data_IF_962656499394
#
_entry.id   IF_962656499394
#
_cell.length_a   1.000
_cell.length_b   1.000
_cell.length_c   1.000
_cell.angle_alpha   90.00
_cell.angle_beta   90.00
_cell.angle_gamma   90.00
#
_symmetry.space_group_name_H-M   'P 1'
#
loop_
_entity.id
_entity.type
_entity.pdbx_description
1 polymer ?
#
# COMPACT_ATOMS: atom_id res chain seq x y z
N UNK A 1 18.07 22.66 11.19
CA UNK A 1 16.82 22.51 12.00
C UNK A 1 17.70 22.91 13.19
N UNK A 2 19.13 23.21 13.48
CA UNK A 2 19.43 23.96 14.65
C UNK A 2 19.59 22.56 15.60
N UNK A 3 19.05 21.58 15.44
CA UNK A 3 18.65 20.61 16.90
C UNK A 3 20.00 19.91 17.39
N UNK A 4 20.25 19.74 18.63
CA UNK A 4 21.48 19.34 19.52
C UNK A 4 20.33 17.12 19.39
N UNK A 5 21.57 16.96 18.59
CA UNK A 5 21.73 15.22 18.61
C UNK A 5 22.08 14.39 19.79
N UNK A 6 22.03 15.08 21.02
CA UNK A 6 22.10 14.26 21.99
C UNK A 6 20.42 14.53 22.58
N UNK A 7 19.46 15.64 21.97
CA UNK A 7 18.30 15.34 22.21
C UNK A 7 17.27 14.27 21.00
N UNK A 8 18.00 13.46 20.64
CA UNK A 8 17.43 12.48 19.89
C UNK A 8 17.60 11.13 20.02
N UNK A 9 16.43 10.51 20.21
CA UNK A 9 16.32 9.04 20.30
C UNK A 9 17.52 8.41 19.82
N UNK A 10 18.47 7.48 20.04
CA UNK A 10 19.00 6.58 19.43
C UNK A 10 18.58 5.44 18.74
N UNK A 11 18.49 5.47 17.08
CA UNK A 11 18.59 4.50 16.26
C UNK A 11 18.70 3.09 16.70
N UNK A 12 17.57 2.38 16.90
CA UNK A 12 17.82 1.08 17.27
C UNK A 12 17.85 0.05 16.07
N UNK A 13 18.89 -0.56 15.00
CA UNK A 13 18.93 -1.48 14.03
C UNK A 13 18.01 -2.73 14.43
N UNK A 14 17.45 -2.71 13.00
CA UNK A 14 16.52 -4.52 13.30
C UNK A 14 16.98 -5.53 13.59
N UNK A 15 16.79 -5.87 14.49
CA UNK A 15 17.39 -7.09 15.40
C UNK A 15 18.04 -6.95 16.82
N UNK A 16 18.19 -5.68 16.75
CA UNK A 16 19.00 -5.21 17.68
C UNK A 16 18.13 -5.26 18.93
N UNK A 17 18.63 -5.13 20.35
CA UNK A 17 18.16 -5.13 21.89
C UNK A 17 17.81 -3.81 21.93
N UNK A 18 16.66 -3.47 21.73
CA UNK A 18 16.31 -2.15 22.14
C UNK A 18 16.68 -1.22 24.05
N UNK A 19 16.16 -2.73 24.55
CA UNK A 19 16.88 -2.68 25.91
C UNK A 19 15.84 -3.47 26.75
N UNK A 20 16.00 -3.59 28.13
CA UNK A 20 15.20 -4.72 29.07
C UNK A 20 14.16 -3.96 29.78
N UNK A 21 13.12 -5.03 30.43
CA UNK A 21 12.16 -4.34 31.09
C UNK A 21 13.01 -4.20 32.51
N UNK A 22 12.62 -3.06 33.54
CA UNK A 22 12.95 -2.95 34.71
C UNK A 22 12.11 -3.27 35.66
N UNK A 23 12.49 -3.38 36.71
CA UNK A 23 11.34 -3.70 38.08
C UNK A 23 10.55 -2.12 38.31
N UNK A 24 9.08 -2.47 38.66
CA UNK A 24 8.70 -1.16 39.76
C UNK A 24 7.61 -0.70 37.95
N UNK A 25 7.26 -1.41 37.23
CA UNK A 25 6.29 -1.01 36.21
C UNK A 25 5.19 -1.20 35.87
N UNK A 26 4.89 -2.08 36.45
CA UNK A 26 3.09 -2.45 37.09
C UNK A 26 2.58 -3.58 35.73
N UNK A 27 3.44 -3.92 34.64
CA UNK A 27 3.31 -4.72 33.19
C UNK A 27 3.37 -6.39 33.92
N UNK A 28 2.39 -6.95 33.39
CA UNK A 28 3.10 -8.83 33.38
C UNK A 28 4.14 -9.22 32.64
N UNK A 29 5.48 -8.21 33.15
CA UNK A 29 6.64 -8.73 31.97
C UNK A 29 7.75 -8.76 33.71
N UNK A 30 8.33 -9.89 33.20
CA UNK A 30 9.54 -10.30 34.11
C UNK A 30 10.96 -9.10 34.11
N UNK A 31 11.00 -9.06 34.81
CA UNK A 31 12.36 -8.23 34.96
C UNK A 31 13.62 -9.18 34.21
N UNK A 32 14.16 -7.92 33.14
CA UNK A 32 15.09 -8.61 32.21
C UNK A 32 14.75 -8.85 30.75
N UNK A 33 13.48 -8.93 30.68
CA UNK A 33 12.69 -9.30 29.05
C UNK A 33 13.14 -8.51 28.34
N UNK A 34 14.06 -8.77 27.46
CA UNK A 34 14.20 -8.29 25.93
C UNK A 34 13.01 -7.01 25.61
N UNK A 35 13.55 -5.95 25.09
CA UNK A 35 12.64 -5.14 24.35
C UNK A 35 12.98 -5.08 23.03
N UNK A 36 12.39 -5.37 21.73
CA UNK A 36 12.68 -5.13 20.47
C UNK A 36 12.23 -3.53 19.86
N UNK A 37 12.75 -3.28 18.67
CA UNK A 37 13.25 -2.25 18.77
C UNK A 37 11.85 -1.35 17.87
N UNK A 38 10.37 -2.34 18.09
CA UNK A 38 9.73 -1.92 17.30
C UNK A 38 9.57 -1.21 15.78
N UNK A 39 8.75 -1.24 15.34
CA UNK A 39 8.60 -0.30 14.11
C UNK A 39 7.10 0.15 14.23
N UNK A 40 6.74 1.40 12.95
CA UNK A 40 5.52 1.93 12.38
C UNK A 40 4.48 0.81 11.87
N UNK A 41 3.59 1.54 11.95
CA UNK A 41 2.21 0.51 11.67
C UNK A 41 2.06 -0.52 10.53
N UNK A 42 2.86 0.28 8.90
CA UNK A 42 2.74 0.08 7.88
C UNK A 42 3.89 -1.02 7.74
N UNK A 43 5.01 -0.71 8.31
CA UNK A 43 6.22 -1.83 8.51
C UNK A 43 5.70 -2.95 9.06
N UNK A 44 5.17 -2.75 10.42
CA UNK A 44 4.97 -4.09 11.03
C UNK A 44 3.93 -4.43 9.82
N UNK A 45 2.96 -4.03 9.34
CA UNK A 45 2.15 -4.86 8.46
C UNK A 45 2.70 -5.49 7.45
N UNK A 46 3.64 -4.82 6.23
CA UNK A 46 4.51 -4.96 5.54
C UNK A 46 5.32 -6.66 6.31
N UNK A 47 6.08 -6.39 7.73
CA UNK A 47 6.56 -7.41 7.92
C UNK A 47 5.40 -8.69 8.46
N UNK A 48 4.55 -8.67 8.73
CA UNK A 48 3.61 -9.74 9.60
C UNK A 48 2.66 -10.35 8.10
N UNK A 49 2.30 -9.91 6.81
CA UNK A 49 2.12 -9.86 5.43
C UNK A 49 3.07 -10.77 4.86
N UNK A 50 4.39 -10.56 5.54
CA UNK A 50 5.66 -11.29 4.34
C UNK A 50 5.82 -10.37 3.18
N UNK A 51 5.65 -9.38 2.95
CA UNK A 51 5.46 -8.34 1.81
C UNK A 51 7.00 -8.60 1.49
N UNK A 52 7.17 -8.69 0.42
CA UNK A 52 8.61 -8.99 -0.35
C UNK A 52 8.64 -7.71 -1.34
N UNK A 53 9.99 -7.01 -1.75
CA UNK A 53 10.22 -6.03 -2.60
C UNK A 53 9.54 -6.24 -3.81
N UNK A 54 8.38 -5.13 -3.96
CA UNK A 54 8.13 -4.82 -5.12
C UNK A 54 6.57 -5.18 -5.38
N UNK A 55 6.16 -5.57 -4.33
CA UNK A 55 4.78 -6.42 -3.75
C UNK A 55 3.78 -4.84 -3.53
N UNK A 56 2.70 -4.33 -4.34
CA UNK A 56 1.94 -3.00 -3.42
C UNK A 56 1.26 -3.74 -2.55
N UNK A 57 0.94 -2.90 -1.61
CA UNK A 57 0.22 -3.19 -0.92
C UNK A 57 -0.99 -1.61 -0.44
N UNK A 58 -2.59 -1.65 -0.62
CA UNK A 58 -3.30 -0.75 -0.34
C UNK A 58 -3.77 -1.07 0.93
N UNK A 59 -4.01 -0.43 1.61
CA UNK A 59 -4.93 -0.04 3.13
C UNK A 59 -5.60 0.77 3.00
N UNK A 60 -7.03 -0.01 2.96
CA UNK A 60 -8.51 0.85 2.64
C UNK A 60 -8.62 1.02 4.58
N UNK A 61 -8.00 2.03 5.82
CA UNK A 61 -8.80 2.53 6.09
C UNK A 61 -10.02 3.64 5.97
N UNK A 62 -9.98 4.03 7.37
CA UNK A 62 -10.61 5.71 7.36
C UNK A 62 -10.18 6.34 6.00
N UNK A 63 -8.90 6.58 6.23
CA UNK A 63 -7.87 6.82 5.11
C UNK A 63 -7.48 6.27 4.36
N UNK A 64 -6.77 6.40 3.13
CA UNK A 64 -6.15 5.24 2.37
C UNK A 64 -4.55 5.30 2.27
N UNK A 65 -4.32 3.89 2.38
CA UNK A 65 -2.84 4.05 2.19
C UNK A 65 -2.28 3.19 0.88
N UNK A 66 -1.17 3.48 0.37
CA UNK A 66 -0.76 2.63 -0.55
C UNK A 66 0.82 2.50 -0.37
N UNK A 67 0.94 1.55 -0.28
CA UNK A 67 2.89 1.45 -0.11
C UNK A 67 3.32 -0.34 -1.03
N UNK A 68 5.12 -0.30 -0.41
CA UNK A 68 5.83 -0.95 -1.37
C UNK A 68 7.20 -1.44 -0.71
N UNK A 69 7.54 -2.67 -0.29
CA UNK A 69 8.81 -2.22 0.39
C UNK A 69 9.62 -2.66 -1.20
N UNK A 70 11.16 -1.91 -0.87
CA UNK A 70 12.12 -1.49 -1.86
C UNK A 70 13.38 -1.80 -1.29
N UNK A 71 14.27 -2.12 -2.13
CA UNK A 71 15.49 -2.09 -1.66
C UNK A 71 16.25 -0.59 -2.03
N UNK A 72 15.84 -0.04 -2.72
CA UNK A 72 16.11 1.81 -3.07
C UNK A 72 15.94 2.11 -2.48
N UNK A 73 16.39 3.34 -1.68
CA UNK A 73 15.88 4.71 -0.63
C UNK A 73 14.81 5.12 -2.14
N UNK A 74 13.33 5.86 -1.75
CA UNK A 74 13.26 6.54 -2.53
C UNK A 74 13.55 7.71 -2.99
N UNK A 75 13.41 8.11 -4.26
CA UNK A 75 13.64 9.60 -4.18
C UNK A 75 12.66 10.59 -5.02
N UNK A 76 12.23 10.83 -4.32
CA UNK A 76 10.44 12.06 -4.66
C UNK A 76 10.94 13.67 -4.60
N UNK A 77 11.08 14.19 -5.42
CA UNK A 77 11.46 15.46 -5.31
C UNK A 77 10.06 16.26 -5.17
N UNK A 78 8.87 15.67 -5.31
CA UNK A 78 7.36 16.64 -4.93
C UNK A 78 7.29 16.69 -3.76
N UNK A 79 7.67 15.21 -2.70
CA UNK A 79 7.78 15.17 -1.22
C UNK A 79 6.29 14.80 -0.77
N UNK A 80 5.65 14.07 -2.16
CA UNK A 80 4.26 13.29 -2.38
C UNK A 80 4.41 12.15 -1.56
N UNK A 81 5.50 11.07 -2.15
CA UNK A 81 5.71 9.80 -1.59
C UNK A 81 6.48 10.10 -0.35
N UNK A 82 6.61 9.58 0.76
CA UNK A 82 7.00 9.51 2.43
C UNK A 82 8.05 8.31 2.15
N UNK A 83 9.36 8.56 2.78
CA UNK A 83 10.34 7.28 2.48
C UNK A 83 10.81 6.93 3.56
N UNK A 84 9.84 5.47 4.50
CA UNK A 84 10.15 5.06 5.64
C UNK A 84 11.12 3.65 5.83
N UNK A 85 11.86 3.67 6.99
CA UNK A 85 12.11 2.49 6.94
C UNK A 85 11.40 0.97 6.77
N UNK A 86 11.53 0.25 6.76
CA UNK A 86 11.04 -0.99 6.42
C UNK A 86 11.71 -1.54 7.63
N UNK A 87 10.92 -2.60 8.53
CA UNK A 87 11.29 -3.64 9.83
C UNK A 87 12.34 -4.38 9.50
N UNK A 88 12.93 -4.17 8.64
CA UNK A 88 14.27 -5.33 8.38
C UNK A 88 14.89 -4.51 7.24
N UNK A 89 15.14 -3.38 7.46
CA UNK A 89 16.71 -2.58 7.08
C UNK A 89 16.48 -1.96 5.30
N UNK A 90 15.09 -2.53 4.85
CA UNK A 90 15.14 -2.07 3.52
C UNK A 90 14.05 -0.88 3.69
N UNK A 91 13.71 -0.31 2.45
CA UNK A 91 12.74 1.00 2.33
C UNK A 91 11.37 0.72 2.47
N UNK A 92 10.71 1.78 2.72
CA UNK A 92 8.80 1.66 2.52
C UNK A 92 8.32 2.95 2.17
N UNK A 93 8.44 3.23 0.92
CA UNK A 93 8.28 4.51 0.22
C UNK A 93 6.57 4.62 0.53
N UNK A 94 5.76 5.14 0.58
CA UNK A 94 4.21 4.90 1.01
C UNK A 94 3.81 6.89 0.66
N UNK A 95 2.44 6.28 0.44
CA UNK A 95 1.70 8.03 0.21
C UNK A 95 0.31 7.44 0.40
N UNK A 96 -0.36 8.30 1.02
CA UNK A 96 -1.87 8.44 2.26
C UNK A 96 -2.70 9.19 0.85
N UNK A 97 -3.81 9.11 0.93
CA UNK A 97 -5.33 9.88 0.85
C UNK A 97 -5.65 10.06 2.11
N UNK A 98 -6.67 11.22 2.51
CA UNK A 98 -7.46 11.50 2.86
C UNK A 98 -8.72 11.07 3.11
N UNK A 99 -9.25 10.68 1.48
CA UNK A 99 -10.86 10.16 1.05
C UNK A 99 -10.51 9.08 0.89
N UNK A 100 -10.67 7.99 1.79
CA UNK A 100 -11.03 6.24 1.34
C UNK A 100 -12.72 5.85 1.61
N UNK A 101 -12.19 4.84 3.06
CA UNK A 101 -13.66 4.44 3.41
C UNK A 101 -14.70 5.52 3.69
N UNK A 102 -14.14 6.39 4.30
CA UNK A 102 -14.70 7.47 5.34
C UNK A 102 -15.82 8.49 4.08
N UNK A 103 -15.17 8.68 2.83
CA UNK A 103 -15.78 9.61 2.10
C UNK A 103 -16.91 8.81 1.24
N UNK A 104 -16.70 7.48 0.89
CA UNK A 104 -17.90 6.64 0.44
C UNK A 104 -18.76 6.47 1.43
N UNK A 105 -18.37 6.06 2.62
CA UNK A 105 -19.51 6.20 4.01
C UNK A 105 -20.40 7.42 4.11
N UNK A 106 -19.91 8.29 3.68
CA UNK A 106 -20.34 9.49 3.64
C UNK A 106 -21.41 9.66 2.35
N UNK A 107 -21.30 9.49 1.06
CA UNK A 107 -21.94 9.45 -0.03
C UNK A 107 -22.95 7.93 0.29
N UNK A 108 -23.01 7.01 0.68
CA UNK A 108 -23.53 6.13 1.23
C UNK A 108 -24.77 6.52 1.85
N UNK A 109 -24.40 7.18 2.87
CA UNK A 109 -25.32 7.52 3.92
C UNK A 109 -26.13 8.99 3.00
N UNK A 110 -25.67 9.66 2.66
CA UNK A 110 -26.12 11.12 1.75
C UNK A 110 -27.39 9.89 0.90
N UNK A 111 -27.11 9.23 0.09
CA UNK A 111 -28.17 8.45 -1.04
C UNK A 111 -29.16 7.54 0.09
N UNK A 112 -28.75 7.36 1.08
CA UNK A 112 -29.65 6.03 2.29
C UNK A 112 -29.41 4.89 1.50
N UNK A 113 -28.49 4.37 1.18
CA UNK A 113 -27.68 3.36 0.19
C UNK A 113 -26.72 2.30 1.53
N UNK A 114 -27.41 1.05 1.52
CA UNK A 114 -26.12 0.39 1.81
C UNK A 114 -24.78 0.27 1.10
N UNK A 115 -23.75 -0.09 1.95
CA UNK A 115 -22.55 0.12 1.26
C UNK A 115 -21.97 -0.80 -0.30
N UNK A 116 -23.21 -2.23 -0.45
CA UNK A 116 -22.77 -3.20 -1.01
C UNK A 116 -23.60 -2.72 -2.34
N UNK A 117 -24.81 -1.45 -2.11
CA UNK A 117 -25.90 -1.29 -3.40
C UNK A 117 -25.04 -1.03 -4.90
N UNK A 118 -24.30 -1.17 -4.32
CA UNK A 118 -23.41 -0.46 -6.12
C UNK A 118 -23.74 -0.93 -7.04
N UNK A 119 -23.86 -0.13 -8.41
CA UNK A 119 -24.39 -0.53 -9.69
C UNK A 119 -23.56 0.00 -10.50
N UNK A 120 -23.10 -0.62 -11.36
CA UNK A 120 -21.72 -0.61 -12.22
C UNK A 120 -22.59 0.29 -13.50
N UNK A 121 -22.06 1.58 -13.51
CA UNK A 121 -22.54 2.34 -14.53
C UNK A 121 -21.48 3.29 -15.65
N UNK A 122 -21.58 3.86 -16.69
CA UNK A 122 -20.82 4.72 -17.19
C UNK A 122 -21.21 6.10 -17.11
N UNK A 123 -20.70 6.72 -17.41
CA UNK A 123 -20.92 8.74 -17.47
C UNK A 123 -20.93 9.20 -16.52
N UNK A 124 -21.41 8.86 -14.89
CA UNK A 124 -20.80 9.57 -13.77
C UNK A 124 -19.41 8.96 -13.15
N UNK A 125 -19.35 10.54 -12.87
CA UNK A 125 -17.40 10.48 -11.61
C UNK A 125 -17.83 11.22 -10.85
N UNK A 126 -17.06 10.31 -9.33
CA UNK A 126 -17.11 11.47 -8.38
C UNK A 126 -15.71 11.41 -7.67
N UNK A 127 -15.31 12.67 -7.94
CA UNK A 127 -14.00 12.78 -6.76
C UNK A 127 -14.38 13.06 -5.30
N UNK A 128 -13.97 11.98 -4.97
CA UNK A 128 -14.85 12.09 -3.25
C UNK A 128 -13.79 13.15 -2.27
N UNK A 129 -13.59 14.00 -2.88
CA UNK A 129 -12.30 15.06 -1.91
C UNK A 129 -13.13 15.43 -0.76
N UNK A 130 -14.23 15.31 -0.10
CA UNK A 130 -14.50 16.10 1.01
C UNK A 130 -13.59 16.80 1.78
N UNK A 131 -13.13 16.31 2.38
CA UNK A 131 -12.10 17.24 3.77
C UNK A 131 -10.85 17.89 3.02
N UNK A 132 -11.09 18.06 1.21
CA UNK A 132 -10.25 18.52 0.82
C UNK A 132 -9.16 17.19 0.37
N UNK A 133 -7.70 17.25 -0.13
CA UNK A 133 -7.36 15.72 -0.22
C UNK A 133 -5.30 16.35 0.12
N UNK A 134 -4.78 14.94 0.21
CA UNK A 134 -3.22 15.31 0.86
C UNK A 134 -2.66 14.50 -0.93
N UNK A 135 -2.79 13.78 -1.11
CA UNK A 135 -2.43 13.02 -2.45
C UNK A 135 -3.96 12.64 -3.27
N UNK A 136 -3.98 13.37 -4.36
CA UNK A 136 -2.57 14.76 -4.79
C UNK A 136 -3.01 15.64 -4.14
N UNK A 137 -2.00 16.88 -4.02
CA UNK A 137 -1.51 17.92 -2.70
C UNK A 137 -2.88 18.86 -3.37
N UNK A 138 -3.92 18.70 -2.79
CA UNK A 138 -5.10 19.25 -3.13
C UNK A 138 -6.18 19.97 -1.47
N UNK A 139 -5.24 20.31 -0.73
CA UNK A 139 -5.95 20.52 0.46
C UNK A 139 -7.68 21.68 0.56
N UNK A 140 -7.38 22.18 -0.28
CA UNK A 140 -8.64 23.28 -0.41
C UNK A 140 -9.92 22.63 -1.56
N UNK A 141 -9.54 21.34 -2.08
CA UNK A 141 -10.87 21.06 -2.69
C UNK A 141 -11.63 20.80 -1.65
N UNK A 142 -13.48 20.25 -2.87
CA UNK A 142 -14.08 19.90 -2.27
C UNK A 142 -14.62 18.54 -3.28
N UNK A 143 -15.50 17.67 -3.06
CA UNK A 143 -16.28 16.39 -3.86
C UNK A 143 -16.79 17.39 -5.29
N UNK A 144 -16.70 16.91 -6.47
CA UNK A 144 -17.08 16.98 -7.19
C UNK A 144 -17.73 15.86 -7.98
N UNK A 145 -18.85 15.99 -8.69
CA UNK A 145 -20.04 15.04 -8.91
C UNK A 145 -19.97 15.29 -10.63
N UNK A 146 -20.11 14.31 -11.55
CA UNK A 146 -20.14 15.35 -13.02
C UNK A 146 -20.61 14.07 -13.81
N UNK A 147 -21.45 14.48 -14.74
CA UNK A 147 -22.07 13.87 -16.03
C UNK A 147 -23.34 12.83 -15.37
N UNK A 148 -24.03 13.58 -14.76
CA UNK A 148 -25.76 12.97 -14.08
C UNK A 148 -26.55 13.77 -15.03
N UNK A 149 -27.27 12.66 -15.25
CA UNK A 149 -28.38 12.34 -16.68
C UNK A 149 -29.51 12.34 -15.67
N UNK A 150 -31.05 12.33 -16.37
CA UNK A 150 -32.16 11.67 -15.59
C UNK A 150 -32.22 10.25 -15.05
N UNK A 151 -31.17 9.31 -15.95
CA UNK A 151 -31.58 8.07 -15.69
C UNK A 151 -30.48 7.59 -15.11
N UNK A 152 -29.59 8.47 -14.00
CA UNK A 152 -28.63 8.36 -13.32
C UNK A 152 -29.14 7.87 -12.02
N UNK A 153 -28.76 6.45 -11.24
CA UNK A 153 -29.08 5.84 -10.47
C UNK A 153 -27.98 6.45 -9.13
N UNK A 154 -28.83 6.21 -7.78
CA UNK A 154 -27.74 6.10 -6.74
C UNK A 154 -27.23 5.24 -6.30
N UNK A 155 -27.00 3.67 -6.94
CA UNK A 155 -26.17 2.66 -7.07
C UNK A 155 -25.20 3.33 -7.93
N UNK A 156 -25.23 3.75 -9.33
CA UNK A 156 -24.12 4.37 -10.22
C UNK A 156 -23.44 5.23 -9.75
N UNK A 157 -23.75 6.46 -8.19
CA UNK A 157 -23.55 7.25 -8.06
C UNK A 157 -22.59 6.86 -6.86
N UNK A 158 -22.93 5.90 -5.86
CA UNK A 158 -22.27 5.10 -5.17
C UNK A 158 -21.09 4.37 -5.43
N UNK A 159 -21.36 3.96 -6.82
CA UNK A 159 -20.28 3.17 -7.35
C UNK A 159 -19.35 4.33 -7.59
N UNK A 160 -19.61 5.18 -8.31
CA UNK A 160 -18.76 6.43 -8.64
C UNK A 160 -17.79 6.84 -7.48
N UNK A 161 -18.32 6.92 -6.58
CA UNK A 161 -17.35 6.96 -5.50
C UNK A 161 -16.99 6.33 -4.62
N UNK A 162 -16.83 4.70 -4.86
CA UNK A 162 -15.38 3.68 -5.11
C UNK A 162 -14.50 3.73 -5.84
N UNK A 163 -14.99 4.06 -7.33
CA UNK A 163 -14.19 4.33 -8.60
C UNK A 163 -13.62 5.79 -8.18
N UNK A 164 -13.98 6.90 -7.93
CA UNK A 164 -12.99 7.95 -7.26
C UNK A 164 -11.89 7.66 -6.14
N UNK A 165 -12.48 7.37 -5.15
CA UNK A 165 -11.67 6.96 -4.35
C UNK A 165 -10.55 5.85 -4.70
N UNK A 166 -10.76 4.43 -5.28
CA UNK A 166 -9.86 3.61 -5.85
C UNK A 166 -8.93 4.19 -6.69
N UNK A 167 -9.39 5.01 -7.88
CA UNK A 167 -8.41 6.01 -8.62
C UNK A 167 -7.53 6.80 -7.84
N UNK A 168 -8.05 7.69 -6.92
CA UNK A 168 -7.10 8.44 -6.44
C UNK A 168 -6.01 7.29 -5.85
N UNK A 169 -6.14 6.33 -4.89
CA UNK A 169 -4.98 5.87 -4.52
C UNK A 169 -4.65 5.14 -5.65
N UNK A 170 -4.96 4.10 -6.40
CA UNK A 170 -4.10 3.85 -7.72
C UNK A 170 -2.77 4.93 -8.06
N UNK A 171 -3.62 6.01 -8.53
CA UNK A 171 -2.65 7.19 -8.66
C UNK A 171 -1.60 7.36 -7.90
N UNK A 172 -2.19 7.31 -6.52
CA UNK A 172 -1.57 7.57 -5.40
C UNK A 172 0.07 6.59 -5.36
N UNK A 173 -0.18 5.28 -5.85
CA UNK A 173 0.33 3.98 -5.92
C UNK A 173 1.15 3.71 -7.17
N UNK A 174 1.11 4.77 -8.02
CA UNK A 174 2.02 4.71 -9.57
C UNK A 174 3.30 6.08 -8.90
N UNK A 175 3.00 6.36 -8.30
CA UNK A 175 4.44 7.48 -7.62
C UNK A 175 5.13 6.32 -6.78
N UNK A 176 4.41 6.01 -5.64
CA UNK A 176 5.08 4.33 -4.79
C UNK A 176 6.14 3.60 -5.82
N UNK A 177 5.56 3.09 -6.40
CA UNK A 177 5.90 1.94 -7.12
C UNK A 177 7.48 2.25 -8.29
N UNK A 178 8.61 2.03 -8.05
CA UNK A 178 9.66 2.14 -8.66
C UNK A 178 10.01 1.35 -10.08
N UNK A 179 11.13 1.09 -10.87
CA UNK A 179 11.09 0.09 -11.83
C UNK A 179 11.27 -1.01 -11.48
N UNK A 180 11.33 -1.50 -10.31
CA UNK A 180 11.37 -2.98 -9.24
C UNK A 180 9.90 -3.32 -8.95
N UNK A 181 8.91 -2.35 -9.50
CA UNK A 181 7.75 -3.03 -8.99
C UNK A 181 7.38 -4.10 -9.87
N UNK A 182 6.83 -5.48 -9.68
CA UNK A 182 6.30 -6.53 -10.49
C UNK A 182 5.27 -6.18 -10.73
N UNK A 183 4.85 -5.66 -12.09
CA UNK A 183 3.56 -5.44 -12.46
C UNK A 183 2.63 -6.74 -12.88
N UNK A 184 3.38 -8.39 -12.49
CA UNK A 184 2.15 -9.26 -12.01
C UNK A 184 1.77 -9.85 -11.11
N UNK A 185 3.18 -8.93 -10.00
CA UNK A 185 2.29 -9.25 -8.44
C UNK A 185 1.15 -8.82 -7.59
N UNK A 186 0.47 -9.39 -7.02
CA UNK A 186 -0.95 -9.55 -6.88
C UNK A 186 -1.12 -8.13 -5.96
N UNK A 187 -2.32 -7.21 -6.03
CA UNK A 187 -1.93 -6.16 -5.01
C UNK A 187 -2.91 -6.39 -3.73
N UNK A 188 -2.11 -6.40 -2.36
CA UNK A 188 -2.30 -7.26 -1.35
C UNK A 188 -3.12 -6.11 -0.62
N UNK A 189 -4.54 -6.24 -0.27
CA UNK A 189 -5.92 -5.42 -0.09
C UNK A 189 -5.50 -5.41 1.84
N UNK A 190 -5.72 -4.63 2.51
CA UNK A 190 -5.99 -4.18 3.67
C UNK A 190 -6.51 -3.73 4.27
N UNK A 191 -6.73 -3.75 6.40
CA UNK A 191 -7.89 -2.76 6.17
C UNK A 191 -9.70 -2.98 6.39
N UNK A 192 -10.20 -2.28 7.04
CA UNK A 192 -11.47 -2.88 7.34
C UNK A 192 -11.98 -2.73 6.12
N UNK A 193 -12.16 -1.70 5.06
CA UNK A 193 -12.62 -1.64 3.71
C UNK A 193 -12.31 -3.16 2.54
N UNK A 194 -11.05 -3.67 3.16
CA UNK A 194 -10.75 -4.82 2.15
C UNK A 194 -12.06 -6.08 2.03
N UNK A 195 -12.58 -6.11 2.99
CA UNK A 195 -13.69 -7.07 3.55
C UNK A 195 -14.89 -7.04 2.60
N UNK A 196 -15.31 -5.67 2.31
CA UNK A 196 -16.67 -5.46 1.04
C UNK A 196 -15.94 -5.79 -0.25
N UNK A 197 -17.05 -6.55 -0.95
CA UNK A 197 -17.00 -6.95 -2.39
C UNK A 197 -16.91 -5.49 -2.97
N UNK A 198 -17.31 -4.82 -3.02
CA UNK A 198 -17.32 -3.54 -4.10
C UNK A 198 -16.24 -2.72 -3.87
N UNK A 199 -15.41 -3.06 -2.76
CA UNK A 199 -14.03 -2.61 -2.57
C UNK A 199 -13.06 -3.62 -3.36
N UNK A 200 -13.17 -5.15 -3.21
CA UNK A 200 -12.53 -5.96 -4.04
C UNK A 200 -12.68 -5.71 -5.99
N UNK A 201 -13.74 -5.46 -5.74
CA UNK A 201 -14.28 -5.60 -7.60
C UNK A 201 -13.26 -4.57 -7.94
N UNK A 202 -14.01 -3.43 -7.59
CA UNK A 202 -13.90 -1.90 -7.80
C UNK A 202 -11.94 -1.99 -8.27
N UNK A 203 -11.13 -2.12 -6.62
CA UNK A 203 -10.10 -2.51 -7.06
C UNK A 203 -9.62 -3.21 -8.05
N UNK A 204 -9.70 -4.43 -7.91
CA UNK A 204 -9.48 -5.55 -8.94
C UNK A 204 -9.57 -4.77 -10.46
N UNK A 205 -11.00 -4.03 -10.42
CA UNK A 205 -11.67 -3.40 -12.39
C UNK A 205 -10.66 -2.24 -12.81
N UNK A 206 -10.24 -1.89 -11.74
CA UNK A 206 -9.22 -0.36 -11.82
C UNK A 206 -8.23 -0.37 -12.02
N UNK A 207 -6.95 -1.54 -11.19
CA UNK A 207 -5.49 -1.88 -11.41
C UNK A 207 -5.27 -2.70 -12.24
N UNK A 208 -6.28 -3.37 -13.18
CA UNK A 208 -5.96 -4.93 -14.09
C UNK A 208 -4.92 -5.80 -13.29
N UNK A 209 -5.07 -5.59 -11.92
CA UNK A 209 -4.09 -6.59 -10.92
C UNK A 209 -4.93 -7.57 -10.17
N UNK A 210 -4.44 -9.00 -9.91
CA UNK A 210 -5.00 -9.56 -9.23
C UNK A 210 -5.28 -9.17 -7.57
N UNK A 211 -6.10 -9.09 -7.27
CA UNK A 211 -6.34 -8.68 -5.84
C UNK A 211 -6.46 -10.03 -4.75
N UNK A 212 -5.51 -9.69 -3.97
CA UNK A 212 -5.62 -10.76 -2.49
C UNK A 212 -5.72 -10.35 -1.40
N UNK A 213 -6.49 -10.61 -0.20
CA UNK A 213 -6.93 -10.26 0.78
C UNK A 213 -6.48 -10.99 2.35
N UNK A 214 -5.52 -10.54 2.23
CA UNK A 214 -4.74 -11.80 3.08
C UNK A 214 -5.50 -12.14 4.30
N UNK A 215 -5.90 -13.43 4.89
CA UNK A 215 -6.76 -13.90 5.85
C UNK A 215 -5.97 -13.44 6.95
N UNK A 216 -6.45 -12.85 8.08
CA UNK A 216 -5.91 -12.62 9.42
C UNK A 216 -5.83 -13.76 10.21
N UNK A 217 -4.74 -14.52 10.12
CA UNK A 217 -4.35 -15.52 10.97
C UNK A 217 -4.58 -15.28 12.19
N UNK A 218 -4.90 -15.42 12.92
CA UNK A 218 -5.11 -15.39 14.93
C UNK A 218 -3.93 -16.47 15.02
N UNK A 219 -2.79 -15.69 15.06
CA UNK A 219 -1.44 -16.30 15.18
C UNK A 219 -1.53 -17.10 16.59
N UNK A 220 -2.71 -16.89 18.14
CA UNK A 220 -2.66 -16.58 19.33
C UNK A 220 -2.89 -18.06 19.77
N UNK A 221 -2.52 -19.07 18.94
CA UNK A 221 -2.66 -20.10 19.32
C UNK A 221 -1.92 -21.90 18.32
N UNK A 222 -1.32 -21.71 18.03
CA UNK A 222 0.10 -22.19 17.16
C UNK A 222 1.19 -22.58 17.86
N UNK A 223 1.90 -23.20 18.55
CA UNK A 223 2.89 -23.12 18.94
C UNK A 223 3.74 -24.71 17.86
N UNK A 224 3.98 -24.41 16.73
CA UNK A 224 5.06 -25.69 16.15
C UNK A 224 6.00 -23.93 16.03
N UNK A 225 7.52 -24.89 16.51
CA UNK A 225 8.54 -24.30 16.14
C UNK A 225 8.81 -25.04 14.85
N UNK A 226 8.68 -24.02 13.60
CA UNK A 226 9.57 -24.17 12.33
C UNK A 226 10.91 -24.33 12.99
N UNK A 227 11.37 -25.54 13.12
CA UNK A 227 13.50 -25.73 12.69
C UNK A 227 13.45 -25.12 11.56
N UNK A 228 14.15 -24.50 11.72
CA UNK A 228 15.02 -24.10 10.33
C UNK A 228 15.95 -24.87 9.98
N UNK A 229 16.10 -25.59 8.89
CA UNK A 229 17.17 -26.13 7.97
C UNK A 229 18.40 -25.58 7.65
N UNK A 230 19.42 -25.74 8.34
CA UNK A 230 20.57 -25.76 7.86
C UNK A 230 21.51 -24.45 8.35
N UNK A 231 21.76 -25.32 10.13
CA UNK A 231 23.31 -24.85 10.56
C UNK A 231 23.79 -26.08 10.86
N UNK A 232 24.97 -26.57 9.76
CA UNK A 232 25.92 -27.43 10.64
C UNK A 232 27.11 -27.57 9.35
N UNK A 233 28.45 -27.57 9.95
CA UNK A 233 29.87 -27.27 9.45
C UNK A 233 30.28 -27.81 8.32
N UNK A 234 30.74 -27.17 7.79
CA UNK A 234 31.41 -27.81 6.43
C UNK A 234 32.44 -29.07 6.72
N UNK A 235 31.94 -29.95 5.09
CA UNK A 235 32.80 -31.10 4.64
C UNK A 235 32.95 -30.74 3.04
N UNK A 236 34.67 -31.03 3.07
CA UNK A 236 34.79 -31.24 1.20
C UNK A 236 34.94 -32.27 0.59
N UNK A 237 34.21 -32.31 -0.53
CA UNK A 237 34.22 -32.75 -1.85
C UNK A 237 34.78 -33.89 -1.86
N UNK A 238 34.02 -34.90 -3.52
CA UNK A 238 35.03 -34.31 -4.67
C UNK A 238 34.25 -34.71 -5.76
N UNK A 239 33.98 -33.83 -6.47
CA UNK A 239 33.39 -33.75 -8.19
C UNK A 239 33.65 -34.97 -9.00
N UNK A 240 32.59 -35.29 -10.08
CA UNK A 240 33.29 -35.70 -11.26
C UNK A 240 32.03 -36.19 -12.25
N UNK A 241 31.67 -36.50 -13.41
CA UNK A 241 31.14 -34.74 -14.54
C UNK A 241 30.18 -35.80 -15.27
N UNK A 242 29.63 -35.07 -15.62
CA UNK A 242 28.94 -35.07 -17.83
C UNK A 242 27.51 -35.68 -17.61
N UNK A 243 27.19 -34.96 -19.32
CA UNK A 243 25.74 -35.11 -19.88
C UNK A 243 24.48 -34.23 -19.07
N UNK A 244 24.00 -33.50 -20.43
CA UNK A 244 24.07 -33.48 -21.51
C UNK A 244 22.37 -32.96 -22.09
N UNK A 245 22.10 -31.87 -22.50
CA UNK A 245 21.36 -31.03 -23.29
C UNK A 245 19.89 -31.41 -22.91
N UNK A 246 18.92 -30.19 -22.79
CA UNK A 246 17.94 -29.44 -24.05
C UNK A 246 17.41 -28.69 -24.11
N UNK A 247 17.25 -27.66 -25.06
CA UNK A 247 16.68 -26.06 -24.84
C UNK A 247 14.75 -27.01 -25.40
N UNK A 248 14.05 -26.04 -24.39
CA UNK A 248 12.80 -24.95 -24.76
C UNK A 248 12.72 -23.91 -24.22
N UNK A 249 13.16 -23.01 -25.30
CA UNK A 249 12.44 -21.59 -25.24
C UNK A 249 10.95 -21.73 -25.56
N UNK A 250 10.09 -21.18 -24.80
CA UNK A 250 9.21 -19.96 -25.44
C UNK A 250 9.11 -18.69 -25.60
N UNK A 251 9.68 -18.55 -26.82
CA UNK A 251 8.91 -16.47 -26.54
C UNK A 251 7.51 -16.49 -25.97
N UNK A 252 7.24 -15.92 -25.26
CA UNK A 252 6.85 -14.45 -25.41
C UNK A 252 7.04 -13.28 -25.34
N UNK A 253 6.17 -12.56 -26.50
CA UNK A 253 7.17 -11.52 -26.89
C UNK A 253 7.01 -10.51 -26.59
N UNK A 254 8.05 -9.84 -26.20
CA UNK A 254 8.40 -8.24 -25.95
C UNK A 254 6.85 -7.57 -26.19
N UNK A 255 5.95 -6.79 -25.46
CA UNK A 255 5.24 -5.23 -25.82
C UNK A 255 6.25 -4.57 -24.49
N UNK A 256 7.03 -3.85 -25.51
CA UNK A 256 7.62 -2.58 -25.10
C UNK A 256 6.99 -1.49 -24.14
N UNK A 257 7.63 -0.85 -23.49
CA UNK A 257 6.92 -0.01 -22.01
C UNK A 257 6.46 1.08 -23.32
N UNK A 258 5.39 1.36 -22.48
CA UNK A 258 4.63 2.55 -21.86
C UNK A 258 4.39 2.80 -20.41
N UNK A 259 4.60 3.96 -19.59
CA UNK A 259 4.14 4.11 -18.88
C UNK A 259 2.79 4.32 -18.97
N UNK A 260 1.86 3.94 -18.15
CA UNK A 260 0.29 4.32 -18.67
C UNK A 260 0.52 5.66 -17.71
N UNK A 261 0.75 6.57 -18.62
CA UNK A 261 -0.07 7.87 -17.95
C UNK A 261 -1.68 7.94 -17.99
N UNK A 262 -2.46 7.92 -17.15
CA UNK A 262 -3.63 8.63 -16.83
C UNK A 262 -3.90 9.60 -17.63
N UNK A 263 -4.89 9.68 -18.44
CA UNK A 263 -5.21 11.00 -19.10
C UNK A 263 -5.37 11.86 -18.08
N UNK A 264 -4.91 12.73 -17.95
CA UNK A 264 -4.78 14.43 -17.50
C UNK A 264 -5.55 14.78 -17.69
N UNK A 265 -6.87 15.41 -17.26
CA UNK A 265 -8.19 16.19 -17.59
C UNK A 265 -7.11 17.38 -18.14
N UNK A 266 -8.01 17.73 -19.35
CA UNK A 266 -7.88 18.97 -20.11
C UNK A 266 -8.74 20.11 -19.69
N UNK A 267 -8.44 20.55 -18.50
CA UNK A 267 -8.39 21.82 -17.29
C UNK A 267 -7.92 22.76 -16.95
N UNK A 268 -6.79 22.83 -15.93
CA UNK A 268 -5.62 23.45 -15.64
C UNK A 268 -4.69 23.92 -16.03
N UNK A 269 -5.02 25.12 -17.48
CA UNK A 269 -3.85 25.95 -17.63
C UNK A 269 -3.21 26.74 -16.67
N UNK A 270 -1.89 26.72 -16.00
CA UNK A 270 -0.85 27.42 -15.42
C UNK A 270 -0.51 28.90 -16.40
N UNK A 271 -1.95 29.78 -16.10
CA UNK A 271 -1.05 31.11 -16.89
C UNK A 271 0.06 32.09 -15.81
N UNK A 272 1.02 31.61 -16.84
CA UNK A 272 1.96 32.68 -16.96
C UNK A 272 1.60 34.19 -16.88
N UNK A 273 2.28 34.63 -15.76
CA UNK A 273 2.16 36.04 -15.76
C UNK A 273 3.32 36.45 -16.51
N UNK A 274 2.80 37.48 -17.31
CA UNK A 274 4.06 38.25 -18.23
C UNK A 274 3.86 39.69 -18.01
N UNK A 275 5.41 39.75 -17.43
CA UNK A 275 5.77 40.97 -17.55
C UNK A 275 5.88 41.13 -15.81
#
# INVERSE_FOLDING_TARGET
MGLDPALLPRVVRPGEVAGTVRDGHGLPFSKGTLVACGTGDNAAAALGLGVRPGTPVMSLGTSGTVYAVTQRRPADPTGTVAGFADARGDWLPLACTLNCTLAVDRVAALLNLDREAVEPGRGVTLLPFLDGERTPNLPNSSGLLHGLRHDTTGGQLLQAAYDGAVYSLLAALDLVLDEDADPSAPLLLIGGGARGTAWQQTVRRLSGRAVQVPQARNWSRSGRRRRRPGCSPARTRPRSPGAGTRRRARCWRRCSGTRRRWPLWPGCSPTRPRC
#
